data_IF_012678095915
#
_entry.id   IF_012678095915
#
_cell.length_a   1.000
_cell.length_b   1.000
_cell.length_c   1.000
_cell.angle_alpha   90.00
_cell.angle_beta   90.00
_cell.angle_gamma   90.00
#
_symmetry.space_group_name_H-M   'P 1'
#
loop_
_entity.id
_entity.type
_entity.pdbx_description
1 polymer ?
#
# COMPACT_ATOMS: atom_id res chain seq x y z
N UNK A 1 17.71 0.84 -11.11
CA UNK A 1 16.95 1.34 -9.73
C UNK A 1 15.60 1.90 -9.68
N UNK A 2 14.82 1.90 -10.85
CA UNK A 2 13.37 1.82 -10.72
C UNK A 2 12.55 0.65 -10.36
N UNK A 3 13.18 -0.59 -10.29
CA UNK A 3 12.25 -1.99 -9.77
C UNK A 3 11.86 -1.51 -8.40
N UNK A 4 12.87 -0.85 -7.34
CA UNK A 4 12.57 -0.98 -5.38
C UNK A 4 11.36 0.11 -5.69
N UNK A 5 11.55 1.01 -6.52
CA UNK A 5 10.33 2.31 -6.20
C UNK A 5 9.02 1.68 -6.73
N UNK A 6 9.13 0.97 -7.81
CA UNK A 6 7.45 -0.13 -8.41
C UNK A 6 7.23 -1.11 -6.91
N UNK A 7 8.58 -1.69 -6.70
CA UNK A 7 7.72 -2.66 -5.82
C UNK A 7 7.60 -1.85 -4.41
N UNK A 8 7.93 -0.95 -3.54
CA UNK A 8 7.82 -0.03 -2.58
C UNK A 8 5.93 0.70 -3.33
N UNK A 9 5.74 1.01 -4.33
CA UNK A 9 4.34 1.77 -4.49
C UNK A 9 3.47 0.85 -4.53
N UNK A 10 3.60 -1.22 -5.12
CA UNK A 10 2.80 -2.02 -4.78
C UNK A 10 2.31 -2.53 -3.33
N UNK A 11 3.25 -2.14 -2.85
CA UNK A 11 3.57 -2.92 -1.66
C UNK A 11 2.55 -1.75 -0.65
N UNK A 12 2.81 -0.38 -0.46
CA UNK A 12 1.68 0.90 -0.19
C UNK A 12 0.40 0.68 -0.58
N UNK A 13 0.39 0.25 -2.02
CA UNK A 13 -0.97 -0.05 -2.45
C UNK A 13 -1.95 -1.11 -1.81
N UNK A 14 -0.86 -2.12 -1.99
CA UNK A 14 -1.65 -3.43 -1.14
C UNK A 14 -1.92 -3.41 0.24
N UNK A 15 -1.53 -2.35 1.04
CA UNK A 15 -1.28 -1.91 2.73
C UNK A 15 -2.95 -1.15 2.47
N UNK A 16 -2.86 -0.30 1.56
CA UNK A 16 -4.05 0.74 1.45
C UNK A 16 -5.34 0.16 1.32
N UNK A 17 -5.46 -0.98 0.08
CA UNK A 17 -6.60 -1.65 -0.33
C UNK A 17 -6.62 -2.86 0.70
N UNK A 18 -5.93 -3.68 1.73
CA UNK A 18 -6.14 -4.35 2.17
C UNK A 18 -5.88 -5.87 1.76
N UNK A 19 -5.03 -5.65 0.88
CA UNK A 19 -4.16 -6.60 -0.02
C UNK A 19 -3.15 -7.51 0.62
N UNK A 20 -3.49 -8.63 1.01
CA UNK A 20 -2.25 -9.75 1.55
C UNK A 20 -1.52 -10.09 0.03
N UNK A 21 -0.58 -9.49 0.03
CA UNK A 21 0.73 -9.92 -1.28
C UNK A 21 1.28 -11.03 -0.90
N UNK A 22 1.77 -11.65 -2.00
CA UNK A 22 2.64 -13.22 -1.98
C UNK A 22 4.02 -12.89 -2.32
N UNK A 23 4.84 -13.81 -1.93
CA UNK A 23 5.96 -12.92 -1.93
C UNK A 23 6.83 -13.88 -3.12
N UNK A 24 6.81 -13.60 -4.07
CA UNK A 24 7.74 -13.86 -5.15
C UNK A 24 9.31 -13.43 -5.38
N UNK A 25 10.09 -14.27 -5.39
CA UNK A 25 11.51 -14.30 -5.65
C UNK A 25 12.15 -12.73 -4.84
N UNK A 26 13.52 -13.30 -4.15
CA UNK A 26 13.36 -12.44 -3.39
C UNK A 26 15.00 -11.94 -3.77
N UNK A 27 15.30 -12.47 -4.83
CA UNK A 27 16.56 -11.85 -5.39
C UNK A 27 17.02 -10.97 -5.85
N UNK A 28 16.18 -9.92 -5.98
CA UNK A 28 16.41 -8.06 -5.61
C UNK A 28 16.71 -7.77 -4.48
N UNK A 29 16.89 -8.02 -3.78
CA UNK A 29 17.24 -7.55 -2.69
C UNK A 29 18.79 -7.28 -2.37
N UNK A 30 19.20 -8.38 -2.48
CA UNK A 30 20.93 -8.34 -2.90
C UNK A 30 20.97 -7.47 -3.74
N UNK A 31 20.13 -7.07 -4.51
CA UNK A 31 21.12 -5.70 -5.52
C UNK A 31 20.52 -4.22 -4.76
N UNK A 32 19.67 -4.51 -3.86
CA UNK A 32 19.24 -2.95 -3.00
C UNK A 32 19.77 -2.99 -1.84
N UNK A 33 20.71 -4.05 -1.10
CA UNK A 33 21.76 -4.03 -0.34
C UNK A 33 22.73 -3.29 -0.32
N UNK A 34 23.18 -3.64 -1.87
CA UNK A 34 24.27 -2.71 -2.20
C UNK A 34 23.81 -1.52 -2.80
N UNK A 35 22.83 -1.09 -3.23
CA UNK A 35 22.78 0.05 -3.01
C UNK A 35 22.41 1.13 -1.94
N UNK A 36 22.30 0.66 -0.75
CA UNK A 36 21.66 0.68 0.24
C UNK A 36 23.30 0.98 0.99
N UNK A 37 24.66 0.34 1.13
CA UNK A 37 25.99 0.61 1.49
C UNK A 37 26.20 1.25 0.73
N UNK A 38 25.73 2.10 -0.77
CA UNK A 38 26.54 3.12 -0.80
C UNK A 38 25.79 4.34 -1.17
N UNK A 39 24.36 4.92 -0.55
CA UNK A 39 23.64 5.69 -0.38
C UNK A 39 22.86 5.12 0.53
N UNK A 40 22.67 5.67 2.33
CA UNK A 40 21.97 5.46 3.35
C UNK A 40 20.40 6.33 2.62
N UNK A 41 20.57 7.19 1.51
CA UNK A 41 19.23 7.72 1.99
C UNK A 41 18.38 7.74 0.30
N UNK A 42 19.43 6.49 -0.42
CA UNK A 42 18.54 6.07 -1.34
C UNK A 42 17.27 5.59 -1.22
N UNK A 43 17.18 4.55 0.42
CA UNK A 43 15.58 4.18 0.61
C UNK A 43 14.78 4.76 1.07
N UNK A 44 14.74 5.96 1.94
CA UNK A 44 14.09 7.41 2.02
C UNK A 44 13.61 8.21 0.50
N UNK A 45 14.50 8.58 -0.33
CA UNK A 45 14.01 8.74 -1.66
C UNK A 45 13.03 7.43 -2.08
N UNK A 46 13.85 6.54 -2.10
CA UNK A 46 12.61 5.63 -3.22
C UNK A 46 11.61 5.46 -2.34
N UNK A 47 11.25 5.84 -1.02
CA UNK A 47 10.06 5.69 -0.41
C UNK A 47 9.52 6.71 -0.70
N UNK A 48 9.95 7.99 -0.70
CA UNK A 48 9.44 9.23 -0.84
C UNK A 48 8.68 9.50 -2.73
N UNK A 49 9.25 8.75 -3.25
CA UNK A 49 9.19 8.58 -4.66
C UNK A 49 7.55 7.62 -4.73
N UNK A 50 7.54 6.34 -4.10
CA UNK A 50 6.90 5.46 -3.99
C UNK A 50 5.73 5.52 -3.34
N UNK A 51 5.52 6.39 -2.88
CA UNK A 51 4.42 7.12 -1.61
C UNK A 51 3.74 8.18 -2.70
N UNK A 52 4.01 9.13 -3.48
CA UNK A 52 3.70 9.54 -4.17
C UNK A 52 2.95 9.24 -5.36
N UNK A 53 3.75 7.84 -6.13
CA UNK A 53 2.83 6.94 -6.95
C UNK A 53 1.63 6.36 -6.28
N UNK A 54 2.01 5.82 -5.48
CA UNK A 54 0.67 5.07 -4.46
C UNK A 54 -0.47 6.11 -4.42
N UNK A 55 -0.23 7.43 -3.83
CA UNK A 55 -1.08 8.56 -3.36
C UNK A 55 -1.90 8.40 -4.71
N UNK A 56 -1.04 8.69 -5.99
CA UNK A 56 -1.63 9.40 -7.20
C UNK A 56 -2.77 8.03 -7.93
N UNK A 57 -2.15 7.02 -7.48
CA UNK A 57 -2.93 5.33 -7.71
C UNK A 57 -4.45 5.59 -6.75
N UNK A 58 -4.37 5.63 -5.59
CA UNK A 58 -5.19 5.77 -4.91
C UNK A 58 -5.95 6.58 -4.95
N UNK A 59 -5.87 8.19 -5.39
CA UNK A 59 -6.96 9.29 -5.84
C UNK A 59 -7.52 8.75 -6.99
N UNK A 60 -7.35 7.55 -7.14
CA UNK A 60 -8.64 6.98 -8.74
C UNK A 60 -9.56 5.88 -8.30
N UNK A 61 -9.52 5.65 -7.07
CA UNK A 61 -10.16 4.40 -6.37
C UNK A 61 -11.90 5.36 -6.98
N UNK A 62 -12.92 4.60 -6.76
CA UNK A 62 -13.57 5.18 -7.05
C UNK A 62 -14.38 5.11 -5.17
N UNK A 63 -15.33 6.35 -5.42
CA UNK A 63 -15.58 6.80 -3.71
C UNK A 63 -16.40 5.79 -3.68
N UNK A 64 -16.05 5.39 -2.29
CA UNK A 64 -16.45 3.97 -1.94
C UNK A 64 -18.57 4.73 -1.53
N UNK A 65 -18.97 3.93 -2.00
CA UNK A 65 -20.47 4.27 -1.79
C UNK A 65 -20.84 3.66 -0.07
N UNK A 66 -20.28 4.27 1.07
CA UNK A 66 -20.46 4.24 1.92
C UNK A 66 -21.59 3.71 2.49
N UNK A 67 -22.23 2.92 2.04
CA UNK A 67 -23.87 2.40 2.72
C UNK A 67 -23.51 2.73 4.18
N UNK A 68 -24.38 3.90 4.46
CA UNK A 68 -24.66 3.91 5.90
C UNK A 68 -25.03 2.90 6.61
N UNK A 69 -24.55 2.22 7.76
CA UNK A 69 -25.09 0.79 8.45
C UNK A 69 -26.66 1.57 8.49
N UNK A 70 -27.51 0.84 8.11
CA UNK A 70 -28.84 0.70 8.52
C UNK A 70 -29.22 0.62 9.52
N UNK A 71 -29.43 1.97 10.78
CA UNK A 71 -29.96 2.06 11.87
C UNK A 71 -30.74 1.02 12.55
N UNK A 72 -31.90 0.37 11.05
CA UNK A 72 -32.88 -0.40 11.89
C UNK A 72 -32.50 -1.98 12.54
N UNK A 73 -31.05 -2.20 12.27
CA UNK A 73 -30.89 -3.29 13.16
C UNK A 73 -30.79 -3.10 14.05
N UNK A 74 -30.33 -1.92 14.87
CA UNK A 74 -29.77 -1.80 16.32
C UNK A 74 -31.46 -1.66 16.84
N UNK A 75 -32.63 -1.82 16.34
CA UNK A 75 -33.91 -1.43 17.41
C UNK A 75 -33.84 -3.24 18.01
N UNK A 76 -33.68 -3.75 16.64
CA UNK A 76 -34.53 -5.04 16.69
C UNK A 76 -34.03 -6.27 18.20
N UNK A 77 -32.90 -5.72 18.57
CA UNK A 77 -31.61 -6.21 19.56
C UNK A 77 -31.85 -5.78 20.80
N UNK A 78 -32.54 -5.02 21.30
CA UNK A 78 -33.35 -4.45 22.51
C UNK A 78 -34.34 -4.98 23.01
N UNK A 79 -35.39 -5.80 21.83
CA UNK A 79 -36.72 -6.33 22.42
C UNK A 79 -36.92 -7.65 22.52
N UNK A 80 -35.66 -8.34 23.24
CA UNK A 80 -35.18 -9.80 23.58
C UNK A 80 -34.64 -9.62 24.76
#
# INVERSE_FOLDING_TARGET
MSGYVAEQTAAFSCAALGIVPTVRHADYIGSWLEVMREDSRAIVRAASQASKAADWLLSHLPAEDTEEPDASVTDRRAAA
#
